data_IF_330023919468
#
_entry.id   IF_330023919468
#
_cell.length_a   1.000
_cell.length_b   1.000
_cell.length_c   1.000
_cell.angle_alpha   90.00
_cell.angle_beta   90.00
_cell.angle_gamma   90.00
#
_symmetry.space_group_name_H-M   'P 1'
#
loop_
_entity.id
_entity.type
_entity.pdbx_description
1 polymer ?
#
# COMPACT_ATOMS: atom_id res chain seq x y z
N UNK A 1 13.39 -6.05 -0.38
CA UNK A 1 13.95 -5.45 0.33
C UNK A 1 12.68 -4.89 1.42
N UNK A 2 11.67 -6.13 1.18
CA UNK A 2 10.76 -5.73 2.10
C UNK A 2 10.21 -7.40 2.34
N UNK A 3 10.80 -8.27 2.48
CA UNK A 3 10.47 -9.79 2.60
C UNK A 3 10.26 -10.06 3.89
N UNK A 4 10.78 -9.12 4.67
CA UNK A 4 10.94 -8.96 6.19
C UNK A 4 9.17 -8.59 6.79
N UNK A 5 8.40 -8.13 6.13
CA UNK A 5 7.00 -7.61 6.69
C UNK A 5 6.28 -9.14 6.03
N UNK A 6 6.37 -10.11 4.74
CA UNK A 6 5.51 -11.27 4.97
C UNK A 6 5.87 -12.35 6.18
N UNK A 7 7.61 -11.69 7.11
CA UNK A 7 7.75 -13.14 8.42
C UNK A 7 7.27 -12.51 9.99
N UNK A 8 6.50 -11.47 9.83
CA UNK A 8 5.97 -10.53 11.08
C UNK A 8 5.07 -11.56 11.26
N UNK A 9 4.73 -11.83 12.70
CA UNK A 9 3.94 -12.10 13.55
C UNK A 9 2.36 -11.89 13.83
N UNK A 10 2.19 -10.34 13.84
CA UNK A 10 1.11 -10.01 13.44
C UNK A 10 1.34 -8.88 12.21
N UNK A 11 -0.19 -8.88 11.51
CA UNK A 11 -0.41 -8.42 10.22
C UNK A 11 0.07 -7.16 10.52
N UNK A 12 0.34 -5.88 9.43
CA UNK A 12 0.55 -4.95 9.89
C UNK A 12 -0.64 -3.91 9.14
N UNK A 13 -1.68 -4.54 8.76
CA UNK A 13 -3.34 -3.96 8.68
C UNK A 13 -3.91 -5.01 9.53
N UNK A 14 -4.42 -4.66 10.65
CA UNK A 14 -5.35 -5.77 10.95
C UNK A 14 -6.87 -6.13 10.46
N UNK A 15 -7.71 -6.98 11.09
CA UNK A 15 -9.10 -6.97 10.52
C UNK A 15 -10.04 -5.87 10.98
N UNK A 16 -9.75 -5.33 12.26
CA UNK A 16 -10.19 -4.24 12.40
C UNK A 16 -9.77 -2.39 12.01
N UNK A 17 -8.48 -2.31 11.44
CA UNK A 17 -8.52 -1.29 10.40
C UNK A 17 -9.08 -1.81 9.34
N UNK A 18 -8.99 -3.10 8.67
CA UNK A 18 -9.97 -3.52 7.33
C UNK A 18 -11.38 -3.20 7.51
N UNK A 19 -11.79 -3.20 8.84
CA UNK A 19 -13.59 -2.65 8.77
C UNK A 19 -13.65 -1.57 9.26
N UNK A 20 -12.81 -0.45 9.75
CA UNK A 20 -12.40 0.97 9.64
C UNK A 20 -12.71 1.37 8.09
N UNK A 21 -11.91 1.29 7.27
CA UNK A 21 -11.23 1.65 5.94
C UNK A 21 -12.52 1.30 5.06
N UNK A 22 -13.27 -0.07 5.51
CA UNK A 22 -14.45 -0.18 4.67
C UNK A 22 -15.47 0.64 5.16
N UNK A 23 -15.94 0.74 6.50
CA UNK A 23 -16.73 1.53 7.04
C UNK A 23 -17.27 2.79 6.63
N UNK A 24 -16.01 3.31 6.72
CA UNK A 24 -15.20 4.70 6.45
C UNK A 24 -15.90 5.32 5.22
N UNK A 25 -16.23 5.09 4.19
CA UNK A 25 -15.79 5.48 2.98
C UNK A 25 -14.97 5.79 2.48
N UNK A 26 -13.10 5.76 3.60
CA UNK A 26 -12.38 6.81 3.26
C UNK A 26 -11.72 7.04 2.12
N UNK A 27 -11.82 7.83 1.69
CA UNK A 27 -11.66 8.75 0.97
C UNK A 27 -9.68 8.11 0.53
N UNK A 28 -9.55 7.91 -0.41
CA UNK A 28 -8.18 7.25 -0.78
C UNK A 28 -7.19 8.26 -0.71
N UNK A 29 -7.41 9.43 -0.85
CA UNK A 29 -6.16 10.33 -0.38
C UNK A 29 -6.04 10.51 1.61
N UNK A 30 -7.19 10.39 2.10
CA UNK A 30 -6.68 10.19 3.61
C UNK A 30 -6.53 8.60 4.14
N UNK A 31 -7.15 7.81 3.76
CA UNK A 31 -7.54 6.34 4.58
C UNK A 31 -5.94 6.00 5.10
N UNK A 32 -5.00 6.15 4.57
CA UNK A 32 -4.37 5.82 5.11
C UNK A 32 -3.63 6.22 6.69
N UNK A 33 -4.20 7.93 6.64
CA UNK A 33 -4.25 8.87 7.44
C UNK A 33 -4.98 8.03 8.80
N UNK A 34 -5.84 7.21 8.36
CA UNK A 34 -6.23 6.67 9.80
C UNK A 34 -6.31 5.19 10.94
N UNK A 35 -4.85 5.09 9.96
CA UNK A 35 -4.45 3.83 10.67
C UNK A 35 -2.99 4.57 11.79
N UNK A 36 -2.83 3.29 12.59
CA UNK A 36 -1.60 3.97 13.17
C UNK A 36 -0.86 4.62 12.61
N UNK A 37 0.32 5.50 13.42
CA UNK A 37 1.01 5.99 12.80
C UNK A 37 2.29 4.94 12.30
N UNK A 38 2.69 3.89 12.76
CA UNK A 38 3.43 3.21 12.72
C UNK A 38 3.40 2.10 11.24
N UNK A 39 1.85 1.68 11.26
CA UNK A 39 1.33 1.02 10.06
C UNK A 39 1.31 1.80 8.84
N UNK A 40 1.03 2.75 9.47
CA UNK A 40 0.89 3.90 8.44
C UNK A 40 2.44 4.23 7.45
N UNK A 41 3.31 4.40 8.28
CA UNK A 41 4.56 4.67 7.63
C UNK A 41 5.45 3.54 7.07
N UNK A 42 4.58 2.14 7.79
CA UNK A 42 5.62 0.91 7.00
C UNK A 42 4.90 0.66 5.54
N UNK A 43 3.67 0.85 5.40
CA UNK A 43 2.64 0.62 4.36
C UNK A 43 3.51 2.16 3.21
N UNK A 44 3.86 3.06 3.43
CA UNK A 44 4.38 4.57 3.11
C UNK A 44 6.06 4.05 2.64
N UNK A 45 6.60 3.75 3.20
CA UNK A 45 7.85 3.41 3.11
C UNK A 45 7.92 1.81 1.97
N UNK A 46 7.23 1.28 1.94
CA UNK A 46 7.17 0.05 1.03
C UNK A 46 6.79 0.81 -0.58
N UNK A 47 5.51 1.59 -0.23
CA UNK A 47 4.63 2.17 -1.73
C UNK A 47 5.96 3.10 -2.13
N UNK A 48 6.80 3.44 -1.36
CA UNK A 48 7.79 4.69 -2.01
C UNK A 48 8.94 3.99 -2.50
N UNK A 49 9.40 2.56 -1.99
CA UNK A 49 10.19 1.49 -3.22
C UNK A 49 9.62 1.35 -4.50
N UNK A 50 8.15 1.21 -4.35
CA UNK A 50 7.49 0.70 -5.86
C UNK A 50 7.55 1.64 -6.49
N UNK A 51 7.25 3.22 -6.12
CA UNK A 51 7.62 4.66 -6.98
C UNK A 51 8.69 5.07 -7.41
N UNK A 52 9.92 4.63 -6.88
CA UNK A 52 11.46 4.54 -7.17
C UNK A 52 11.56 3.80 -8.13
N UNK A 53 10.80 2.72 -7.92
CA UNK A 53 11.77 1.54 -9.89
C UNK A 53 10.94 2.37 -10.90
N UNK A 54 12.03 2.32 -11.75
CA UNK A 54 11.79 3.00 -12.97
C UNK A 54 10.51 2.51 -13.71
N UNK A 55 9.60 3.20 -14.84
CA UNK A 55 8.50 2.26 -15.05
C UNK A 55 8.25 1.07 -14.92
N UNK A 56 7.70 0.31 -14.40
CA UNK A 56 7.13 -0.69 -14.21
C UNK A 56 6.13 -1.15 -15.33
N UNK A 57 5.96 -2.27 -16.00
CA UNK A 57 4.45 -2.73 -16.38
C UNK A 57 3.46 -2.91 -15.89
N UNK A 58 2.25 -2.47 -16.01
CA UNK A 58 1.51 -2.15 -15.08
C UNK A 58 0.80 -3.63 -14.39
N UNK A 59 0.76 -4.52 -15.30
CA UNK A 59 0.54 -6.18 -14.42
C UNK A 59 1.79 -6.27 -13.71
N UNK A 60 2.73 -5.95 -13.58
CA UNK A 60 3.72 -6.21 -12.81
C UNK A 60 3.50 -5.05 -11.31
N UNK A 61 2.90 -4.21 -11.88
CA UNK A 61 2.06 -3.48 -10.76
C UNK A 61 1.25 -3.45 -9.55
N UNK A 62 0.46 -4.56 -10.91
CA UNK A 62 -0.66 -4.97 -9.98
C UNK A 62 -0.55 -6.24 -9.26
N UNK A 63 0.29 -7.27 -9.58
CA UNK A 63 1.19 -8.05 -8.94
C UNK A 63 1.88 -7.91 -7.71
N UNK A 64 2.76 -6.85 -7.88
CA UNK A 64 3.50 -6.14 -6.25
C UNK A 64 2.42 -5.54 -5.51
N UNK A 65 1.80 -5.43 -6.06
CA UNK A 65 0.56 -4.74 -4.99
C UNK A 65 -0.50 -5.63 -4.59
N UNK A 66 -0.71 -6.92 -5.40
CA UNK A 66 -1.48 -7.90 -4.33
C UNK A 66 -0.67 -8.69 -3.51
N UNK A 67 0.95 -8.92 -3.76
CA UNK A 67 1.99 -9.43 -2.77
C UNK A 67 1.98 -8.18 -1.60
N UNK A 68 1.69 -6.91 -1.92
CA UNK A 68 2.02 -6.23 -1.02
C UNK A 68 0.85 -6.03 0.26
N UNK A 69 -0.16 -6.28 -0.78
CA UNK A 69 -1.35 -6.39 0.61
C UNK A 69 -1.55 -8.28 0.99
N UNK A 70 -0.84 -9.12 0.79
CA UNK A 70 -0.91 -10.00 0.91
C UNK A 70 -0.13 -10.23 2.24
N UNK A 71 1.15 -9.64 2.06
CA UNK A 71 2.24 -9.15 2.94
C UNK A 71 1.41 -8.37 4.43
N UNK A 72 0.92 -7.38 4.28
CA UNK A 72 0.36 -6.27 5.16
C UNK A 72 -0.61 -7.11 6.25
N UNK A 73 -1.42 -7.66 5.24
CA UNK A 73 -2.87 -8.34 6.13
C UNK A 73 -2.85 -9.94 6.13
N UNK A 74 -2.12 -10.50 5.77
CA UNK A 74 -2.01 -11.99 5.63
C UNK A 74 -2.98 -13.07 5.18
N UNK A 75 -3.69 -11.74 4.57
CA UNK A 75 -5.16 -12.49 3.93
C UNK A 75 -5.04 -12.93 2.47
N UNK A 76 -5.64 -14.67 2.20
CA UNK A 76 -5.46 -14.86 0.89
C UNK A 76 -6.68 -14.16 -0.02
N UNK A 77 -6.42 -13.93 -1.38
CA UNK A 77 -7.59 -13.32 -2.27
C UNK A 77 -8.37 -14.14 -2.19
N UNK A 78 -8.36 -15.58 -2.63
CA UNK A 78 -8.97 -16.73 -2.31
C UNK A 78 -9.96 -16.79 -1.34
N UNK A 79 -9.61 -16.60 0.03
CA UNK A 79 -11.00 -16.40 1.24
C UNK A 79 -11.53 -15.46 1.04
N UNK A 80 -12.86 -15.67 1.93
CA UNK A 80 -14.36 -15.03 1.77
C UNK A 80 -14.16 -13.76 1.92
N UNK A 81 -13.34 -13.09 2.54
CA UNK A 81 -13.23 -11.42 2.80
C UNK A 81 -12.19 -11.00 2.01
N UNK A 82 -11.36 -12.00 0.76
CA UNK A 82 -10.12 -11.39 0.32
C UNK A 82 -10.55 -10.91 -0.43
N UNK A 83 -11.55 -11.01 -1.74
CA UNK A 83 -11.64 -9.94 -2.76
C UNK A 83 -12.20 -8.14 -2.04
N UNK A 84 -12.62 -8.35 -0.98
CA UNK A 84 -13.21 -6.96 -0.58
C UNK A 84 -11.79 -6.23 -0.17
N UNK A 85 -10.79 -7.19 0.47
CA UNK A 85 -9.61 -6.86 1.22
C UNK A 85 -8.75 -6.27 0.30
N UNK A 86 -8.65 -7.07 -0.59
CA UNK A 86 -7.73 -6.69 -2.01
C UNK A 86 -8.23 -5.42 -3.07
N UNK A 87 -9.63 -4.80 -3.32
CA UNK A 87 -10.30 -4.43 -3.88
C UNK A 87 -10.16 -2.79 -3.27
N UNK A 88 -10.40 -3.03 -1.83
CA UNK A 88 -10.14 -1.79 -0.80
C UNK A 88 -8.76 -1.32 -0.82
N UNK A 89 -7.55 -2.26 -0.56
CA UNK A 89 -6.35 -1.52 -0.69
C UNK A 89 -5.41 -1.45 -1.60
N UNK A 90 -6.17 -1.97 -3.00
CA UNK A 90 -5.06 -1.85 -4.13
C UNK A 90 -5.92 -0.67 -4.42
N UNK A 91 -7.12 -0.05 -4.81
CA UNK A 91 -7.51 1.48 -4.53
C UNK A 91 -7.08 2.16 -4.07
N UNK A 92 -7.08 2.18 -2.35
CA UNK A 92 -6.10 3.14 -2.08
C UNK A 92 -4.55 3.16 -2.03
N UNK A 93 -4.17 2.23 -2.75
CA UNK A 93 -2.53 1.82 -2.73
C UNK A 93 -2.10 2.64 -4.25
N UNK A 94 -2.93 2.73 -5.03
CA UNK A 94 -2.99 3.11 -6.32
C UNK A 94 -3.01 4.60 -6.33
N UNK A 95 -3.65 4.91 -5.51
CA UNK A 95 -4.02 6.73 -5.47
C UNK A 95 -2.93 6.87 -4.78
N UNK A 96 -2.42 6.40 -3.65
CA UNK A 96 -1.02 6.91 -3.10
C UNK A 96 0.33 6.95 -3.60
N UNK A 97 0.44 5.93 -4.63
CA UNK A 97 1.12 5.84 -5.40
C UNK A 97 1.43 6.64 -6.73
N UNK A 98 0.04 7.29 -6.98
CA UNK A 98 0.24 8.28 -8.35
C UNK A 98 0.01 9.61 -7.28
N UNK A 99 -0.21 9.78 -6.31
CA UNK A 99 -0.17 10.96 -5.81
C UNK A 99 1.82 11.06 -5.50
N UNK A 100 2.17 10.01 -4.90
CA UNK A 100 3.82 10.08 -4.94
C UNK A 100 4.62 10.32 -5.73
N UNK A 101 3.95 10.01 -6.90
CA UNK A 101 4.33 9.98 -8.68
C UNK A 101 4.45 11.46 -8.98
N UNK A 102 3.74 12.62 -8.43
CA UNK A 102 3.18 13.74 -9.12
C UNK A 102 4.12 14.50 -7.92
N UNK A 103 3.99 14.28 -6.69
CA UNK A 103 5.39 14.94 -5.91
C UNK A 103 7.09 15.03 -6.26
N UNK A 104 6.97 13.82 -6.68
CA UNK A 104 8.32 13.31 -7.35
C UNK A 104 9.11 13.83 -8.49
N UNK A 105 8.11 14.19 -9.53
CA UNK A 105 7.87 15.16 -10.80
C UNK A 105 8.01 16.91 -10.35
N UNK A 106 7.18 16.75 -8.83
CA UNK A 106 6.96 18.00 -8.38
C UNK A 106 8.30 19.11 -8.18
N UNK A 107 8.99 17.99 -7.69
CA UNK A 107 10.57 18.48 -6.64
C UNK A 107 11.59 17.57 -7.21
N UNK A 108 12.36 17.90 -8.74
CA UNK A 108 13.55 17.20 -8.99
C UNK A 108 14.45 17.50 -7.87
N UNK A 109 14.81 16.25 -7.60
CA UNK A 109 16.16 16.01 -6.28
C UNK A 109 16.96 16.81 -7.04
N UNK A 110 17.94 17.81 -5.89
CA UNK A 110 18.76 18.41 -6.71
C UNK A 110 19.99 17.45 -7.53
N UNK A 111 20.71 17.35 -8.58
CA UNK A 111 21.47 16.56 -9.45
C UNK A 111 22.78 17.44 -8.31
N UNK A 112 23.47 16.66 -7.11
CA UNK A 112 24.69 16.27 -6.67
C UNK A 112 25.62 15.88 -7.90
N UNK A 113 26.27 16.74 -7.98
CA UNK A 113 27.37 16.54 -9.33
C UNK A 113 28.75 15.67 -8.40
#
# INVERSE_FOLDING_TARGET
MWSWVEQLKEPVITQEDMNMLVDRHADTAEALFLLEKGQHQTILCVLHCIVSLQTIPVDVEEAVLARAIKAFTKVNFDSENGPIVYNTLKKIFKHTLEEKRKRTKDNPKPHVY
#
